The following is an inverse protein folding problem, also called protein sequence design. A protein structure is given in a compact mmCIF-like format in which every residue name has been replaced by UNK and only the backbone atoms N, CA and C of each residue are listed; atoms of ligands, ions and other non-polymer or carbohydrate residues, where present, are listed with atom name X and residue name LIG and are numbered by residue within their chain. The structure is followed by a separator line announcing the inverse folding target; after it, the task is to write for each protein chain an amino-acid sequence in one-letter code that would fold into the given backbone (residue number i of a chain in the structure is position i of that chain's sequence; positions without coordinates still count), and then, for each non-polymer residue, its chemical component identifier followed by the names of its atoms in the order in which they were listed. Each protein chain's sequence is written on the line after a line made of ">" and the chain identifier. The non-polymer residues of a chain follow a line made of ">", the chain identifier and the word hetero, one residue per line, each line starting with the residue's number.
data_IF_586666940178
#
_entry.id   IF_586666940178
#
_cell.length_a   1.000
_cell.length_b   1.000
_cell.length_c   1.000
_cell.angle_alpha   90.00
_cell.angle_beta   90.00
_cell.angle_gamma   90.00
#
_symmetry.space_group_name_H-M   'P 1'
#
loop_
_entity.id
_entity.type
_entity.pdbx_description
1 polymer ?
#
# COMPACT_ATOMS: atom_id res chain seq x y z
N UNK A 1 17.59 3.22 -21.29
CA UNK A 1 16.56 3.86 -19.94
C UNK A 1 16.59 2.85 -18.95
N UNK A 2 17.66 2.84 -17.89
CA UNK A 2 17.58 2.09 -16.97
C UNK A 2 17.10 3.12 -15.92
N UNK A 3 17.47 4.17 -15.43
CA UNK A 3 17.19 4.89 -14.11
C UNK A 3 15.99 5.30 -13.61
N UNK A 4 14.79 5.67 -14.73
CA UNK A 4 13.59 5.95 -14.98
C UNK A 4 12.92 4.56 -14.01
N UNK A 5 13.18 3.59 -14.92
CA UNK A 5 12.46 2.65 -14.42
C UNK A 5 13.16 1.74 -13.04
N UNK A 6 14.35 1.94 -12.66
CA UNK A 6 14.83 1.46 -11.03
C UNK A 6 14.25 2.17 -10.15
N UNK A 7 14.08 3.67 -10.42
CA UNK A 7 13.26 4.68 -9.76
C UNK A 7 11.31 4.50 -9.12
N UNK A 8 11.10 3.86 -10.72
CA UNK A 8 9.54 3.23 -10.57
C UNK A 8 9.61 1.93 -9.74
N UNK A 9 10.51 0.64 -9.76
CA UNK A 9 10.65 -0.34 -9.20
C UNK A 9 10.72 -0.16 -7.82
N UNK A 10 11.99 0.74 -7.34
CA UNK A 10 11.61 1.74 -6.06
C UNK A 10 10.42 1.90 -4.95
N UNK A 11 10.09 2.77 -5.92
CA UNK A 11 8.39 3.21 -5.30
C UNK A 11 8.07 2.53 -5.15
N UNK A 12 7.02 1.08 -5.84
CA UNK A 12 6.81 0.26 -6.16
C UNK A 12 7.00 -0.59 -4.44
N UNK A 13 8.65 -1.03 -4.59
CA UNK A 13 9.12 -1.90 -3.57
C UNK A 13 8.43 -1.10 -2.17
N UNK A 14 8.85 0.36 -1.72
CA UNK A 14 8.74 1.19 -0.69
C UNK A 14 7.17 1.54 -0.67
N UNK A 15 6.46 1.36 -1.17
CA UNK A 15 4.87 1.19 -1.46
C UNK A 15 4.67 -0.27 -0.78
N UNK A 16 5.14 -1.10 -1.06
CA UNK A 16 4.49 -2.18 -0.79
C UNK A 16 4.91 -2.75 0.64
N UNK A 17 6.12 -1.75 1.22
CA UNK A 17 6.88 -2.41 2.61
C UNK A 17 6.04 -1.63 3.50
N UNK A 18 5.66 -0.27 3.40
CA UNK A 18 4.28 0.59 3.54
C UNK A 18 3.66 0.28 4.05
N UNK A 19 2.78 -0.66 2.98
CA UNK A 19 1.33 -1.25 3.25
C UNK A 19 1.43 -2.80 4.01
N UNK A 20 3.14 -3.44 4.16
CA UNK A 20 3.09 -4.10 5.30
C UNK A 20 3.50 -3.45 6.66
N UNK A 21 3.59 -2.37 6.99
CA UNK A 21 4.01 -1.56 8.24
C UNK A 21 2.51 -1.48 8.67
N UNK A 22 1.64 -0.74 7.83
CA UNK A 22 -0.14 -0.79 8.05
C UNK A 22 -0.42 -2.33 8.98
N UNK A 23 -0.12 -3.38 7.72
CA UNK A 23 -0.95 -4.89 8.04
C UNK A 23 0.06 -5.34 9.41
N UNK A 24 1.00 -5.18 9.84
CA UNK A 24 1.97 -5.18 11.13
C UNK A 24 1.12 -4.18 12.54
N UNK A 25 0.44 -2.75 11.85
CA UNK A 25 0.06 -1.96 13.07
C UNK A 25 -1.39 -2.68 13.30
N UNK A 26 -2.14 -3.44 12.08
CA UNK A 26 -3.25 -3.72 12.55
C UNK A 26 -3.09 -5.64 12.89
N UNK A 27 -2.35 -5.51 14.01
CA UNK A 27 -2.00 -6.75 15.41
C UNK A 27 -3.60 -7.55 15.11
N UNK A 28 -4.51 -7.57 15.08
CA UNK A 28 -6.20 -7.89 15.51
C UNK A 28 -6.61 -8.51 13.95
N UNK A 29 -7.11 -9.40 13.86
CA UNK A 29 -8.49 -9.84 12.46
C UNK A 29 -9.31 -8.75 12.78
N UNK A 30 -9.87 -8.53 13.87
CA UNK A 30 -10.87 -7.55 14.07
C UNK A 30 -10.42 -6.03 13.47
N UNK A 31 -9.23 -5.69 13.89
CA UNK A 31 -8.83 -4.42 13.67
C UNK A 31 -7.96 -4.07 12.39
N UNK A 32 -7.68 -4.99 11.56
CA UNK A 32 -7.96 -5.14 10.20
C UNK A 32 -9.03 -5.00 9.28
N UNK A 33 -10.18 -5.58 9.60
CA UNK A 33 -11.65 -5.45 8.85
C UNK A 33 -12.09 -4.37 9.00
N UNK A 34 -11.90 -3.68 10.51
CA UNK A 34 -12.37 -2.72 10.88
C UNK A 34 -11.67 -1.51 10.30
N UNK A 35 -10.49 -1.58 9.91
CA UNK A 35 -9.44 -0.30 9.42
C UNK A 35 -10.07 -0.83 7.45
N UNK A 36 -10.06 -1.73 7.06
CA UNK A 36 -10.89 -1.85 5.59
C UNK A 36 -11.65 -1.54 5.23
N UNK A 37 -13.08 -1.91 6.38
CA UNK A 37 -13.45 -1.02 6.04
C UNK A 37 -14.19 0.45 6.37
N UNK A 38 -13.41 1.04 7.22
CA UNK A 38 -13.19 2.42 7.37
C UNK A 38 -12.79 3.52 6.30
N UNK A 39 -11.43 2.67 5.11
CA UNK A 39 -11.27 3.37 4.08
C UNK A 39 -12.34 2.82 3.18
N UNK A 40 -13.56 2.21 2.89
CA UNK A 40 -14.16 1.72 1.80
C UNK A 40 -14.20 0.38 1.63
N UNK A 41 -13.53 -0.20 1.81
CA UNK A 41 -13.67 -1.28 1.10
C UNK A 41 -14.76 -2.50 1.72
N UNK A 42 -15.73 -3.15 0.42
CA UNK A 42 -16.65 -4.60 0.54
C UNK A 42 -16.35 -5.29 2.28
N UNK A 43 -17.47 -5.75 2.91
CA UNK A 43 -17.52 -5.69 4.09
C UNK A 43 -16.90 -7.50 3.85
N UNK A 44 -17.49 -8.26 2.27
CA UNK A 44 -16.96 -9.45 1.87
C UNK A 44 -15.67 -9.76 1.72
N UNK A 45 -14.93 -8.58 0.96
CA UNK A 45 -13.55 -8.50 0.72
C UNK A 45 -12.35 -8.46 1.88
N UNK A 46 -13.02 -7.27 2.93
CA UNK A 46 -12.70 -6.97 4.13
C UNK A 46 -12.81 -8.32 5.27
N UNK A 47 -13.68 -8.51 5.14
CA UNK A 47 -13.26 -10.29 6.05
C UNK A 47 -12.21 -11.57 5.53
N UNK A 48 -12.59 -11.29 4.66
CA UNK A 48 -11.60 -12.71 3.77
C UNK A 48 -10.41 -12.11 3.56
N UNK A 49 -10.15 -10.86 3.85
CA UNK A 49 -8.56 -10.37 3.76
C UNK A 49 -8.35 -9.84 5.29
N UNK A 50 -8.95 -9.83 6.05
CA UNK A 50 -8.89 -9.82 7.44
C UNK A 50 -8.54 -11.00 8.34
N UNK A 51 -9.31 -12.25 8.17
CA UNK A 51 -9.07 -13.45 8.19
C UNK A 51 -8.00 -13.86 7.77
N UNK A 52 -7.65 -14.04 6.80
CA UNK A 52 -6.51 -14.86 6.03
C UNK A 52 -4.99 -14.56 7.46
N UNK A 53 -4.36 -16.00 6.54
CA UNK A 53 -3.55 -16.90 7.57
C UNK A 53 -2.01 -16.16 6.88
N UNK A 54 -2.15 -15.53 5.90
CA UNK A 54 -1.12 -14.90 4.81
C UNK A 54 0.21 -14.30 6.04
N UNK A 55 1.07 -14.46 5.73
CA UNK A 55 2.13 -13.50 5.93
C UNK A 55 1.69 -12.41 5.69
N UNK A 56 2.64 -11.39 6.60
CA UNK A 56 2.26 -9.59 6.30
C UNK A 56 2.92 -9.06 4.70
N UNK A 57 4.16 -10.03 4.67
CA UNK A 57 4.81 -9.68 3.36
C UNK A 57 3.50 -9.69 1.72
N UNK A 58 2.89 -11.10 2.39
CA UNK A 58 1.73 -11.86 1.05
C UNK A 58 0.72 -10.77 1.00
N UNK A 59 0.64 -10.88 2.18
CA UNK A 59 -1.32 -9.56 2.70
C UNK A 59 -1.02 -8.14 1.64
N UNK A 60 0.64 -7.66 2.02
CA UNK A 60 0.50 -6.73 1.03
C UNK A 60 0.32 -6.20 -0.34
N UNK A 61 0.48 -7.65 -0.59
CA UNK A 61 0.17 -7.80 -2.12
C UNK A 61 -1.93 -8.11 -2.40
N UNK A 62 -2.33 -7.88 -1.95
CA UNK A 62 -3.87 -8.28 -1.84
C UNK A 62 -4.62 -7.53 -2.30
N UNK A 63 -5.14 -7.48 -3.25
CA UNK A 63 -5.94 -6.62 -4.15
C UNK A 63 -6.52 -5.86 -3.04
N UNK A 64 -7.53 -6.17 -1.71
CA UNK A 64 -8.02 -5.08 -0.55
C UNK A 64 -7.47 -4.24 0.29
N UNK A 65 -6.02 -4.97 -0.06
CA UNK A 65 -5.02 -3.10 0.88
C UNK A 65 -4.80 -2.76 -0.46
N UNK A 66 -4.69 -2.77 -1.59
CA UNK A 66 -3.89 -2.21 -2.86
C UNK A 66 -4.94 -0.85 -2.95
N UNK A 67 -6.77 -1.35 -3.08
CA UNK A 67 -7.49 -0.18 -2.86
C UNK A 67 -7.38 0.77 -1.98
N UNK A 68 -7.35 -0.13 -0.86
CA UNK A 68 -7.08 1.29 0.26
C UNK A 68 -6.53 2.15 0.78
N UNK A 69 -4.76 1.02 0.21
CA UNK A 69 -3.46 1.74 0.80
C UNK A 69 -3.09 2.30 -0.76
N UNK A 70 -3.93 2.82 -1.66
CA UNK A 70 -4.13 3.58 -3.07
C UNK A 70 -2.81 3.79 -2.92
N UNK A 71 -2.18 4.74 -4.12
CA UNK A 71 -0.99 5.67 -4.13
C UNK A 71 -1.80 6.96 -3.78
N UNK A 72 -2.78 6.75 -3.93
CA UNK A 72 -3.53 8.21 -3.66
C UNK A 72 -3.74 8.58 -2.36
N UNK A 73 -4.32 7.21 -1.64
CA UNK A 73 -3.93 8.00 0.05
C UNK A 73 -3.29 7.87 0.64
N UNK A 74 -1.77 7.48 0.31
CA UNK A 74 -0.33 7.15 0.68
C UNK A 74 0.30 8.52 0.19
N UNK A 75 -0.21 9.36 -0.87
CA UNK A 75 0.13 10.88 -1.38
C UNK A 75 -0.35 11.25 0.08
N UNK A 76 -1.72 11.48 0.21
CA UNK A 76 -2.63 12.32 1.62
C UNK A 76 -1.96 12.31 2.89
N UNK A 77 -1.29 10.84 3.15
CA UNK A 77 -0.47 10.80 4.01
C UNK A 77 0.70 10.96 4.61
N UNK A 78 1.48 11.97 2.81
CA UNK A 78 2.32 12.64 2.85
C UNK A 78 3.66 11.65 2.43
N UNK A 79 3.49 10.30 1.49
CA UNK A 79 4.36 10.00 0.75
C UNK A 79 4.63 10.32 -0.42
N UNK A 80 5.41 10.89 -0.45
CA UNK A 80 6.48 11.40 -1.52
C UNK A 80 6.48 10.46 -2.36
N UNK A 81 6.44 11.05 -3.86
CA UNK A 81 6.48 9.80 -5.10
C UNK A 81 7.69 10.05 -5.90
N UNK A 82 8.46 9.07 -5.88
CA UNK A 82 9.96 9.01 -6.34
C UNK A 82 9.90 8.84 -7.58
N UNK A 83 8.46 8.48 -8.38
CA UNK A 83 8.54 9.36 -9.80
C UNK A 83 8.05 10.89 -9.95
N UNK A 84 7.83 11.51 -9.03
CA UNK A 84 7.23 12.96 -9.22
C UNK A 84 8.66 13.98 -9.11
N UNK A 85 9.31 13.33 -7.86
CA UNK A 85 10.89 13.89 -7.87
C UNK A 85 11.60 13.48 -9.22
N UNK A 86 11.34 12.60 -9.77
CA UNK A 86 12.37 12.31 -11.19
C UNK A 86 12.08 13.07 -12.35
N UNK A 87 10.70 13.10 -12.46
CA UNK A 87 10.18 14.13 -12.98
C UNK A 87 10.28 15.40 -13.16
N UNK A 88 10.26 15.82 -12.23
CA UNK A 88 11.17 17.68 -11.35
C UNK A 88 12.15 17.22 -11.53
N UNK A 89 13.24 16.19 -11.48
CA UNK A 89 14.85 16.92 -11.55
C UNK A 89 15.15 16.86 -13.18
N UNK A 90 14.52 16.50 -14.05
CA UNK A 90 14.78 15.70 -15.20
C UNK A 90 14.34 16.78 -16.56
N UNK A 91 13.36 17.23 -15.86
CA UNK A 91 11.94 18.00 -16.76
C UNK A 91 12.24 19.11 -16.64
N UNK A 92 13.13 20.31 -15.63
CA UNK A 92 13.33 21.40 -15.49
C UNK A 92 14.37 21.79 -15.98
#
# INVERSE_FOLDING_TARGET
>A
ANGYQLCCDLDHWIRRRIRMAYWRQWRKPRTKIRQLMRLGVEIRTAVGCGRSSKGPWRSAKTPGINQVLSLAYLKSQGLYSMRDGWIKLHHS
#
